data_IF_757439521874
#
_entry.id   IF_757439521874
#
_cell.length_a   1.000
_cell.length_b   1.000
_cell.length_c   1.000
_cell.angle_alpha   90.00
_cell.angle_beta   90.00
_cell.angle_gamma   90.00
#
_symmetry.space_group_name_H-M   'P 1'
#
loop_
_entity.id
_entity.type
_entity.pdbx_description
1 polymer ?
#
# COMPACT_ATOMS: atom_id res chain seq x y z
N UNK A 1 -12.38 -20.82 4.80
CA UNK A 1 -11.96 -19.93 3.96
C UNK A 1 -10.43 -19.40 4.36
N UNK A 2 -9.75 -19.65 3.25
CA UNK A 2 -8.38 -19.29 3.28
C UNK A 2 -8.12 -17.61 3.06
N UNK A 3 -7.76 -17.55 3.75
CA UNK A 3 -7.07 -15.84 3.64
C UNK A 3 -5.47 -16.43 3.14
N UNK A 4 -5.46 -15.45 2.13
CA UNK A 4 -4.22 -15.21 0.68
C UNK A 4 -2.91 -16.16 1.12
N UNK A 5 -2.65 -16.30 0.04
CA UNK A 5 -1.18 -16.44 -0.51
C UNK A 5 -0.19 -17.63 0.16
N UNK A 6 1.16 -17.56 -0.11
CA UNK A 6 1.76 -18.33 0.46
C UNK A 6 2.07 -18.92 2.01
N UNK A 7 1.32 -17.45 2.82
CA UNK A 7 0.95 -17.82 4.47
C UNK A 7 0.41 -19.14 4.89
N UNK A 8 -0.77 -18.66 3.90
CA UNK A 8 -1.59 -19.45 3.89
C UNK A 8 -2.13 -21.02 3.51
N UNK A 9 -1.19 -21.17 2.20
CA UNK A 9 -0.99 -22.67 2.03
C UNK A 9 0.48 -23.34 2.84
N UNK A 10 1.13 -22.73 3.77
CA UNK A 10 2.00 -23.52 4.40
C UNK A 10 1.40 -23.84 5.87
N UNK A 11 -0.06 -24.06 6.10
CA UNK A 11 -0.71 -24.46 7.11
C UNK A 11 -2.10 -24.22 7.29
N UNK A 12 -3.04 -25.40 6.78
CA UNK A 12 -4.03 -25.62 7.05
C UNK A 12 -4.68 -25.68 7.94
N UNK A 13 -4.27 -25.42 9.17
CA UNK A 13 -4.61 -25.57 10.51
C UNK A 13 -5.17 -24.07 11.22
N UNK A 14 -4.92 -22.76 10.31
CA UNK A 14 -4.90 -21.40 10.77
C UNK A 14 -6.39 -21.43 10.08
N UNK A 15 -7.29 -21.40 11.16
CA UNK A 15 -8.67 -20.93 10.35
C UNK A 15 -9.03 -19.61 10.95
N UNK A 16 -9.58 -18.58 10.15
CA UNK A 16 -9.86 -17.46 10.81
C UNK A 16 -11.69 -17.11 10.69
N UNK A 17 -12.32 -16.90 11.92
CA UNK A 17 -13.75 -16.71 12.14
C UNK A 17 -14.18 -15.49 11.08
N UNK A 18 -13.87 -14.38 10.29
CA UNK A 18 -13.82 -13.31 9.85
C UNK A 18 -13.23 -12.23 10.12
N UNK A 19 -13.39 -11.03 9.41
CA UNK A 19 -13.07 -9.64 9.91
C UNK A 19 -13.99 -8.65 9.97
N UNK A 20 -13.76 -8.27 11.14
CA UNK A 20 -14.13 -6.68 11.67
C UNK A 20 -13.55 -5.73 10.93
N UNK A 21 -13.55 -4.57 10.78
CA UNK A 21 -13.62 -3.26 10.65
C UNK A 21 -14.35 -2.04 11.09
N UNK A 22 -13.83 -0.88 11.33
CA UNK A 22 -14.11 -0.07 11.67
C UNK A 22 -13.31 1.31 11.08
N UNK A 23 -14.01 2.04 10.50
CA UNK A 23 -13.37 3.34 9.96
C UNK A 23 -14.45 4.78 10.17
N UNK A 24 -13.50 5.78 10.17
CA UNK A 24 -14.05 6.85 10.02
C UNK A 24 -13.14 7.64 8.81
N UNK A 25 -14.00 8.72 8.08
CA UNK A 25 -13.75 9.58 7.15
C UNK A 25 -13.83 10.90 7.57
N UNK A 26 -13.04 11.84 7.30
CA UNK A 26 -13.62 13.56 7.74
C UNK A 26 -13.06 14.24 6.57
N UNK A 27 -14.05 15.34 5.83
CA UNK A 27 -13.43 15.92 4.73
C UNK A 27 -14.04 16.98 5.43
N UNK A 28 -13.15 18.46 5.26
CA UNK A 28 -13.18 19.50 5.87
C UNK A 28 -12.14 20.75 4.69
N UNK A 29 -12.50 21.89 5.37
CA UNK A 29 -12.03 22.86 4.51
C UNK A 29 -12.33 22.77 2.85
N UNK A 30 -13.86 22.91 2.65
CA UNK A 30 -14.62 23.27 1.55
C UNK A 30 -14.13 21.77 0.86
N UNK A 31 -13.86 20.24 1.29
CA UNK A 31 -13.28 19.76 0.35
C UNK A 31 -12.07 19.49 0.08
N UNK A 32 -11.51 20.67 0.61
CA UNK A 32 -9.70 20.81 0.21
C UNK A 32 -8.61 19.64 1.89
N UNK A 33 -9.36 19.12 2.48
CA UNK A 33 -8.60 18.12 3.43
C UNK A 33 -9.47 17.13 3.79
N UNK A 34 -8.98 16.16 3.55
CA UNK A 34 -9.40 14.71 3.89
C UNK A 34 -8.56 14.26 4.74
N UNK A 35 -9.08 12.96 5.65
CA UNK A 35 -8.12 12.20 6.89
C UNK A 35 -9.17 11.22 6.61
N UNK A 36 -8.68 10.12 6.72
CA UNK A 36 -9.34 8.58 6.83
C UNK A 36 -8.48 7.88 7.96
N UNK A 37 -9.34 7.18 8.61
CA UNK A 37 -8.92 5.74 9.85
C UNK A 37 -9.65 5.03 9.63
N UNK A 38 -8.68 3.64 10.13
CA UNK A 38 -9.41 2.19 9.81
C UNK A 38 -8.95 1.58 10.59
N UNK A 39 -9.37 0.54 11.32
CA UNK A 39 -8.91 -0.93 11.91
C UNK A 39 -9.40 -1.66 11.49
N UNK A 40 -8.73 -2.71 11.06
CA UNK A 40 -9.29 -4.09 10.86
C UNK A 40 -8.60 -4.90 11.86
N UNK A 41 -9.24 -5.75 12.27
CA UNK A 41 -9.02 -6.99 13.17
C UNK A 41 -9.45 -8.45 12.09
N UNK A 42 -8.25 -9.15 11.75
CA UNK A 42 -8.50 -10.38 11.00
C UNK A 42 -8.49 -11.41 12.20
N UNK A 43 -9.54 -12.13 12.57
CA UNK A 43 -9.99 -12.44 13.74
C UNK A 43 -8.92 -13.98 13.33
N UNK A 44 -8.04 -14.91 14.12
CA UNK A 44 -7.15 -15.51 14.34
C UNK A 44 -5.78 -15.34 13.60
N UNK A 45 -5.80 -13.90 13.46
CA UNK A 45 -4.22 -13.72 12.20
C UNK A 45 -3.92 -12.80 12.56
N UNK A 46 -4.58 -11.40 12.60
CA UNK A 46 -3.58 -10.00 12.83
C UNK A 46 -4.30 -9.23 12.82
N UNK A 47 -4.26 -8.19 13.43
CA UNK A 47 -4.63 -6.43 13.23
C UNK A 47 -3.85 -5.31 12.20
N UNK A 48 -4.48 -4.44 11.89
CA UNK A 48 -4.36 -3.47 10.69
C UNK A 48 -4.99 -2.04 11.42
N UNK A 49 -4.01 -1.53 11.89
CA UNK A 49 -4.53 0.18 12.26
C UNK A 49 -3.54 1.05 10.85
N UNK A 50 -4.51 2.07 10.05
CA UNK A 50 -4.31 2.56 8.98
C UNK A 50 -4.70 4.14 9.15
N UNK A 51 -4.08 4.81 9.06
CA UNK A 51 -4.58 6.46 8.59
C UNK A 51 -3.58 6.98 7.36
N UNK A 52 -4.90 7.61 6.98
CA UNK A 52 -4.58 8.68 5.87
C UNK A 52 -4.83 10.16 5.80
N UNK A 53 -4.18 11.11 5.34
CA UNK A 53 -4.64 12.23 4.98
C UNK A 53 -4.37 13.07 3.84
N UNK A 54 -5.24 13.75 3.29
CA UNK A 54 -4.53 14.68 2.46
C UNK A 54 -5.07 16.28 2.05
N UNK A 55 -4.01 16.73 1.63
CA UNK A 55 -4.89 18.29 1.31
C UNK A 55 -4.43 18.87 -0.43
N UNK A 56 -5.92 19.49 -0.91
CA UNK A 56 -5.57 20.00 -2.03
C UNK A 56 -5.73 21.72 -1.65
N UNK A 57 -4.07 21.94 -2.77
CA UNK A 57 -4.00 23.79 -2.87
C UNK A 57 -4.74 23.91 -4.62
N UNK A 58 -5.30 24.58 -4.48
CA UNK A 58 -5.58 24.57 -5.99
C UNK A 58 -4.93 26.34 -6.30
N UNK A 59 -4.15 26.80 -7.15
CA UNK A 59 -2.82 27.65 -7.55
C UNK A 59 -3.60 28.87 -8.47
N UNK A 60 -4.49 28.15 -9.49
CA UNK A 60 -4.66 28.47 -10.63
C UNK A 60 -6.13 27.83 -11.29
N UNK A 61 -6.73 28.50 -11.92
CA UNK A 61 -7.61 27.41 -12.74
C UNK A 61 -6.99 26.28 -13.33
N UNK A 62 -5.47 26.19 -13.60
CA UNK A 62 -5.07 24.87 -14.78
C UNK A 62 -4.11 23.84 -13.79
N UNK A 63 -3.72 25.06 -12.52
CA UNK A 63 -2.53 24.81 -11.50
C UNK A 63 -3.41 24.11 -10.25
N UNK A 64 -3.30 22.69 -10.22
CA UNK A 64 -3.59 22.36 -8.47
C UNK A 64 -2.51 21.50 -7.92
N UNK A 65 -2.32 20.67 -6.75
CA UNK A 65 -1.02 20.59 -6.42
C UNK A 65 -1.61 19.72 -4.58
N UNK A 66 -1.64 18.54 -4.98
CA UNK A 66 -1.93 17.57 -3.50
C UNK A 66 -1.24 16.65 -3.07
N UNK A 67 -0.82 17.03 -2.06
CA UNK A 67 -0.26 16.64 -0.84
C UNK A 67 -0.90 15.17 0.24
N UNK A 68 -0.49 14.26 0.50
CA UNK A 68 -1.31 13.01 1.19
C UNK A 68 0.47 12.56 1.97
N UNK A 69 0.06 11.53 2.93
CA UNK A 69 0.59 10.87 3.86
C UNK A 69 -0.34 9.99 4.54
N UNK A 70 0.34 8.74 4.82
CA UNK A 70 -0.22 7.63 5.24
C UNK A 70 0.63 7.18 6.09
N UNK A 71 0.15 5.94 6.88
CA UNK A 71 0.63 5.50 8.21
C UNK A 71 0.10 3.92 8.74
N UNK A 72 0.19 2.90 9.10
CA UNK A 72 -0.14 2.07 10.06
C UNK A 72 0.99 1.20 10.32
N UNK A 73 0.16 0.17 11.19
CA UNK A 73 0.82 -0.85 12.23
C UNK A 73 -0.18 -1.97 11.62
N UNK A 74 0.63 -3.06 11.75
CA UNK A 74 0.17 -4.46 11.41
C UNK A 74 0.90 -5.12 12.52
N UNK A 75 -0.05 -5.79 13.22
CA UNK A 75 0.15 -6.66 14.55
C UNK A 75 -0.48 -7.93 14.44
N UNK A 76 0.19 -9.10 15.20
CA UNK A 76 -0.46 -10.26 15.11
C UNK A 76 -1.47 -10.60 16.52
N UNK A 77 -2.38 -11.41 15.89
CA UNK A 77 -4.20 -11.62 16.90
C UNK A 77 -3.76 -13.19 16.68
N UNK A 78 -3.76 -14.00 17.70
CA UNK A 78 -4.37 -15.59 18.20
C UNK A 78 -3.04 -15.89 17.57
N UNK A 79 -3.62 -17.28 17.08
CA UNK A 79 -2.68 -18.67 16.53
C UNK A 79 -2.12 -18.63 15.14
N UNK A 80 -2.22 -17.36 14.82
CA UNK A 80 -1.92 -17.20 12.94
C UNK A 80 -0.35 -17.61 13.20
N UNK A 81 0.36 -16.69 14.44
CA UNK A 81 1.74 -16.97 14.90
C UNK A 81 2.03 -17.90 14.68
N UNK A 82 1.27 -19.02 15.35
CA UNK A 82 2.05 -20.80 15.13
C UNK A 82 2.36 -21.01 13.80
N UNK A 83 1.60 -20.64 13.20
CA UNK A 83 1.80 -21.10 11.25
C UNK A 83 3.10 -20.10 11.23
N UNK A 84 3.41 -18.97 11.53
CA UNK A 84 4.41 -18.21 10.24
C UNK A 84 5.90 -18.66 11.34
N UNK A 85 5.48 -18.93 12.75
CA UNK A 85 6.51 -19.56 13.55
C UNK A 85 6.89 -21.03 13.50
N UNK A 86 6.40 -21.44 12.96
CA UNK A 86 6.27 -23.02 13.16
C UNK A 86 6.71 -23.25 11.77
N UNK A 87 6.73 -22.37 10.59
CA UNK A 87 7.14 -22.29 9.96
C UNK A 87 8.72 -21.66 9.68
N UNK A 88 9.24 -21.14 10.89
CA UNK A 88 10.43 -20.34 11.17
C UNK A 88 10.14 -18.88 9.76
N UNK A 89 9.24 -18.42 9.98
CA UNK A 89 9.20 -16.95 9.29
C UNK A 89 8.42 -16.04 9.54
N UNK A 90 8.72 -15.86 11.26
CA UNK A 90 8.51 -15.07 12.33
C UNK A 90 7.03 -14.16 12.21
N UNK A 91 6.57 -13.38 13.27
CA UNK A 91 5.51 -13.21 13.58
C UNK A 91 5.37 -11.78 12.58
N UNK A 92 3.81 -11.30 12.54
CA UNK A 92 3.38 -10.21 11.98
C UNK A 92 3.80 -8.97 13.00
N UNK A 93 4.70 -8.28 12.71
CA UNK A 93 5.16 -7.44 13.61
C UNK A 93 5.35 -5.92 12.24
N UNK A 94 5.00 -5.19 11.32
CA UNK A 94 5.38 -3.87 10.78
C UNK A 94 4.20 -2.96 11.30
N UNK A 95 5.30 -1.55 10.57
CA UNK A 95 5.10 -0.28 10.65
C UNK A 95 5.34 0.13 9.37
N UNK A 96 4.36 1.00 8.88
CA UNK A 96 4.81 2.03 8.00
C UNK A 96 4.35 3.40 7.68
N UNK A 97 5.15 4.41 6.75
CA UNK A 97 4.59 5.34 6.65
C UNK A 97 4.44 5.59 5.03
N UNK A 98 3.89 6.66 4.45
CA UNK A 98 3.91 7.09 3.32
C UNK A 98 3.50 8.20 3.19
N UNK A 99 4.29 9.04 1.90
CA UNK A 99 4.20 10.45 1.49
C UNK A 99 4.20 10.34 -0.11
N UNK A 100 2.68 10.77 -0.88
CA UNK A 100 2.21 11.15 -2.02
C UNK A 100 2.33 12.54 -2.13
N UNK A 101 2.74 13.24 -3.19
CA UNK A 101 2.74 14.72 -4.09
C UNK A 101 2.38 14.39 -5.28
N UNK A 102 1.16 15.44 -5.55
CA UNK A 102 0.57 14.80 -7.00
C UNK A 102 0.65 16.44 -7.88
N UNK A 103 0.83 16.88 -8.68
CA UNK A 103 1.15 17.96 -9.55
C UNK A 103 0.21 18.20 -10.73
N UNK A 104 -1.06 18.94 -10.85
CA UNK A 104 -2.03 18.53 -12.63
C UNK A 104 -2.30 20.22 -12.40
N UNK A 105 -1.65 20.08 -14.17
CA UNK A 105 -1.61 21.44 -14.83
C UNK A 105 -2.34 21.20 -16.03
N UNK A 106 -3.32 21.55 -16.67
CA UNK A 106 -4.79 21.30 -17.62
C UNK A 106 -4.27 20.00 -17.86
N UNK A 107 -3.53 19.24 -19.09
CA UNK A 107 -3.26 17.86 -19.55
C UNK A 107 -2.56 17.13 -19.12
N UNK A 108 -1.69 17.67 -18.16
CA UNK A 108 -0.53 16.94 -17.40
C UNK A 108 -1.05 16.94 -16.00
N UNK A 109 -0.85 15.75 -15.38
CA UNK A 109 -0.38 15.03 -13.75
C UNK A 109 0.94 14.41 -13.78
N UNK A 110 1.42 14.96 -12.34
CA UNK A 110 2.67 13.66 -11.97
C UNK A 110 2.27 13.39 -10.84
N UNK A 111 2.55 12.20 -10.46
CA UNK A 111 2.02 11.93 -9.34
C UNK A 111 3.69 11.11 -8.34
N UNK A 112 4.20 11.62 -7.42
CA UNK A 112 5.59 11.62 -6.98
C UNK A 112 5.02 10.76 -5.77
N UNK A 113 5.51 9.26 -5.52
CA UNK A 113 5.41 8.76 -4.13
C UNK A 113 6.33 7.77 -3.26
N UNK A 114 6.60 7.94 -2.09
CA UNK A 114 7.54 7.39 -1.16
C UNK A 114 6.94 6.77 -0.13
N UNK A 115 7.28 5.23 0.33
CA UNK A 115 6.82 4.51 1.41
C UNK A 115 8.26 4.08 2.14
N UNK A 116 7.88 3.66 3.03
CA UNK A 116 8.37 2.93 4.15
C UNK A 116 8.04 1.88 5.10
N UNK A 117 8.56 0.47 4.79
CA UNK A 117 8.06 -0.58 5.61
C UNK A 117 8.46 -0.96 6.24
N UNK A 118 8.43 -1.15 7.96
CA UNK A 118 9.42 -1.52 9.20
C UNK A 118 8.81 -2.07 9.95
N UNK A 119 10.00 -3.28 10.49
CA UNK A 119 9.80 -3.94 12.09
C UNK A 119 10.78 -4.56 12.38
N UNK A 120 10.52 -5.80 13.27
CA UNK A 120 11.81 -6.56 13.53
C UNK A 120 12.22 -7.66 12.19
N UNK A 121 13.68 -7.04 12.40
CA UNK A 121 14.24 -8.62 11.81
C UNK A 121 13.85 -9.92 11.64
N UNK A 122 13.30 -10.04 12.93
CA UNK A 122 12.84 -11.54 13.21
C UNK A 122 11.21 -11.70 12.52
N UNK A 123 10.99 -10.65 12.48
CA UNK A 123 9.09 -10.14 11.94
C UNK A 123 9.63 -11.25 10.42
N UNK A 124 7.98 -12.04 9.99
CA UNK A 124 8.03 -12.37 8.72
C UNK A 124 8.42 -11.30 7.80
N UNK A 125 9.35 -11.72 6.72
CA UNK A 125 9.40 -10.31 5.98
C UNK A 125 10.42 -9.27 6.36
N UNK A 126 11.10 -9.40 7.51
CA UNK A 126 11.81 -8.62 8.08
C UNK A 126 10.97 -7.21 8.63
N UNK A 127 9.51 -7.10 8.84
CA UNK A 127 8.87 -6.77 9.12
C UNK A 127 7.65 -6.28 7.94
N UNK A 128 7.28 -6.97 7.00
CA UNK A 128 6.42 -6.83 5.93
C UNK A 128 4.87 -6.59 6.42
N UNK A 129 3.94 -6.05 5.52
CA UNK A 129 2.71 -6.12 6.09
C UNK A 129 1.68 -7.03 5.52
N UNK A 130 1.73 -7.88 6.18
CA UNK A 130 0.91 -8.95 6.23
C UNK A 130 -0.91 -9.09 6.56
N UNK A 131 -1.67 -8.75 5.48
CA UNK A 131 -2.69 -8.99 5.68
C UNK A 131 -3.80 -10.08 4.80
N UNK A 132 -5.09 -10.50 5.09
CA UNK A 132 -5.54 -11.40 4.32
C UNK A 132 -5.53 -10.84 2.97
N UNK A 133 -5.18 -9.74 2.36
CA UNK A 133 -5.54 -9.01 1.02
C UNK A 133 -4.57 -8.42 0.33
N UNK A 134 -3.51 -8.91 1.05
CA UNK A 134 -1.80 -8.53 0.33
C UNK A 134 -0.94 -9.49 0.11
N UNK A 135 -1.83 -10.07 -0.50
CA UNK A 135 -1.27 -10.78 -1.64
C UNK A 135 -2.65 -11.40 -2.85
N UNK A 136 -1.78 -11.12 -3.87
CA UNK A 136 -2.15 -10.95 -5.38
C UNK A 136 -1.34 -9.39 -6.16
N UNK A 137 -2.19 -9.23 -6.84
CA UNK A 137 -1.67 -7.52 -8.10
C UNK A 137 -2.06 -6.65 -7.02
N UNK A 138 -1.29 -5.60 -7.20
CA UNK A 138 -1.41 -4.54 -6.70
C UNK A 138 -2.75 -4.07 -5.60
N UNK A 139 -2.08 -4.75 -4.13
CA UNK A 139 -3.75 -5.23 -2.75
C UNK A 139 -3.14 -4.12 -1.92
N UNK A 140 -1.65 -4.06 -2.19
CA UNK A 140 -1.30 -2.97 -0.58
C UNK A 140 -1.67 -1.28 -0.54
N UNK A 141 -1.88 -1.61 0.84
CA UNK A 141 -2.76 0.38 0.87
C UNK A 141 -1.48 1.46 0.34
N UNK A 142 -0.28 0.86 -0.39
CA UNK A 142 0.87 2.20 -0.17
C UNK A 142 0.71 2.83 -1.66
N UNK A 143 1.19 4.24 -1.29
CA UNK A 143 0.76 5.04 -2.47
C UNK A 143 2.37 4.67 -3.44
N UNK A 144 2.94 3.73 -2.93
CA UNK A 144 3.59 3.35 -4.36
C UNK A 144 3.45 1.92 -4.85
N UNK A 145 2.63 1.42 -4.49
CA UNK A 145 2.33 0.01 -5.32
C UNK A 145 1.92 0.45 -6.81
N UNK A 146 2.53 -0.36 -7.71
CA UNK A 146 2.03 -0.22 -8.76
C UNK A 146 1.38 -1.14 -9.79
N UNK A 147 1.09 -1.51 -10.73
CA UNK A 147 -0.15 -2.38 -10.91
C UNK A 147 0.76 -3.93 -10.51
N UNK A 148 1.66 -4.68 -10.74
CA UNK A 148 2.15 -5.76 -10.28
C UNK A 148 2.22 -6.10 -9.08
N UNK A 149 2.99 -5.25 -8.56
CA UNK A 149 4.56 -5.55 -7.39
C UNK A 149 3.65 -4.45 -6.50
N UNK A 150 4.17 -4.67 -4.87
CA UNK A 150 4.42 -3.65 -3.69
C UNK A 150 5.12 -3.98 -2.49
N UNK A 151 5.64 -3.52 -1.89
CA UNK A 151 6.24 -4.18 -0.87
C UNK A 151 5.82 -4.98 0.40
N UNK A 152 4.28 -4.94 -0.01
CA UNK A 152 3.62 -6.07 1.25
C UNK A 152 3.02 -7.88 0.01
N UNK A 153 2.76 -6.92 -1.46
CA UNK A 153 2.92 -8.13 -2.18
C UNK A 153 4.26 -9.08 -2.77
N UNK A 154 5.51 -8.04 -2.38
CA UNK A 154 6.66 -8.83 -2.45
C UNK A 154 7.06 -9.63 -0.63
N UNK A 155 6.16 -8.89 -0.06
CA UNK A 155 6.05 -10.02 1.52
C UNK A 155 7.49 -9.63 1.77
N UNK A 156 7.91 -8.15 2.05
CA UNK A 156 9.08 -7.81 2.84
C UNK A 156 9.01 -6.26 2.96
N UNK A 157 9.79 -6.11 4.19
CA UNK A 157 10.09 -4.67 4.25
C UNK A 157 10.90 -3.76 3.65
N UNK A 158 10.94 -2.41 3.60
CA UNK A 158 11.64 -2.23 3.10
C UNK A 158 11.61 -0.74 2.28
N UNK A 159 12.11 0.04 1.25
CA UNK A 159 11.44 1.37 1.06
C UNK A 159 11.26 1.34 -0.69
N UNK A 160 9.93 2.05 -0.78
CA UNK A 160 9.39 2.08 -2.56
C UNK A 160 9.28 3.98 -2.77
N UNK A 161 10.02 3.53 -3.93
CA UNK A 161 9.51 5.10 -4.71
C UNK A 161 8.84 5.15 -5.73
N UNK A 162 7.93 5.31 -6.79
CA UNK A 162 7.28 5.56 -7.75
C UNK A 162 6.92 7.26 -8.05
N UNK A 163 6.95 7.02 -9.10
CA UNK A 163 6.89 8.32 -10.47
C UNK A 163 6.04 8.22 -11.22
N UNK A 164 4.84 8.72 -11.64
CA UNK A 164 3.78 8.29 -12.51
C UNK A 164 3.34 9.56 -13.31
N UNK A 165 3.74 10.13 -14.28
CA UNK A 165 3.31 10.93 -15.35
C UNK A 165 2.14 10.27 -15.65
N UNK A 166 0.82 11.53 -16.04
CA UNK A 166 -0.44 11.17 -16.54
C UNK A 166 -0.24 12.62 -17.93
N UNK A 167 -0.50 11.85 -19.14
CA UNK A 167 -1.05 12.84 -20.10
C UNK A 167 -2.52 12.43 -20.97
N UNK A 168 -3.37 13.85 -20.91
CA UNK A 168 -4.83 13.59 -21.04
C UNK A 168 -4.52 14.31 -22.47
N UNK A 169 -5.25 13.64 -23.41
CA UNK A 169 -5.50 14.49 -24.69
C UNK A 169 -6.61 14.65 -25.65
N UNK A 170 -7.22 14.96 -26.58
CA UNK A 170 -8.39 14.31 -27.51
C UNK A 170 -9.62 14.96 -26.22
N UNK A 171 -9.28 16.06 -25.47
CA UNK A 171 -10.58 16.78 -24.54
C UNK A 171 -10.63 16.11 -23.53
N UNK A 172 -9.67 15.00 -23.32
CA UNK A 172 -10.03 13.83 -21.80
C UNK A 172 -10.52 12.66 -22.32
N UNK A 173 -10.24 12.78 -23.75
CA UNK A 173 -10.87 11.06 -24.12
C UNK A 173 -9.44 10.45 -24.07
N UNK A 174 -8.66 10.63 -24.39
CA UNK A 174 -7.36 9.90 -24.52
C UNK A 174 -6.44 10.38 -23.03
N UNK A 175 -6.26 9.59 -22.21
CA UNK A 175 -5.18 9.27 -21.25
C UNK A 175 -3.81 8.08 -21.52
N UNK A 176 -2.85 8.33 -21.25
CA UNK A 176 -1.37 7.82 -21.42
C UNK A 176 -0.92 8.00 -19.99
N UNK A 177 -0.50 6.76 -18.98
CA UNK A 177 -0.17 7.26 -17.60
C UNK A 177 1.22 5.78 -17.63
N UNK A 178 2.30 6.18 -18.08
CA UNK A 178 3.65 5.30 -17.61
C UNK A 178 3.97 5.64 -15.89
N UNK A 179 3.97 4.80 -15.59
CA UNK A 179 4.57 4.39 -14.05
C UNK A 179 5.73 3.44 -14.41
N UNK A 180 6.95 4.17 -12.94
CA UNK A 180 8.23 3.57 -12.75
C UNK A 180 8.25 3.81 -10.79
N UNK A 181 8.48 1.98 -10.73
CA UNK A 181 8.62 1.90 -9.24
C UNK A 181 9.69 1.38 -9.16
N UNK A 182 10.25 1.70 -8.20
CA UNK A 182 11.90 0.58 -7.60
C UNK A 182 11.73 0.42 -5.70
N UNK A 183 11.87 -0.53 -5.74
CA UNK A 183 12.12 -0.97 -4.40
C UNK A 183 13.40 -1.99 -3.81
N UNK A 184 13.79 -1.20 -2.60
CA UNK A 184 14.90 -1.55 -2.05
C UNK A 184 14.23 -2.13 -0.89
N UNK A 185 14.50 -3.31 -0.81
CA UNK A 185 14.34 -4.59 0.36
C UNK A 185 14.86 -4.84 1.14
N UNK A 186 14.39 -5.23 2.17
CA UNK A 186 15.11 -6.17 3.37
C UNK A 186 16.08 -7.98 2.82
N UNK A 187 15.02 -8.03 1.99
CA UNK A 187 15.08 -9.26 1.42
C UNK A 187 15.92 -9.28 0.23
N UNK A 188 17.02 -9.88 0.01
CA UNK A 188 17.84 -9.53 -1.09
C UNK A 188 17.39 -10.11 -2.33
N UNK A 189 16.81 -10.90 -2.45
CA UNK A 189 16.23 -11.47 -3.91
C UNK A 189 15.39 -10.49 -4.34
N UNK A 190 15.01 -9.70 -3.77
CA UNK A 190 13.75 -8.58 -3.95
C UNK A 190 14.28 -7.41 -4.06
N UNK A 191 15.39 -6.63 -3.51
CA UNK A 191 16.34 -5.75 -3.50
C UNK A 191 16.65 -5.15 -4.99
N UNK A 192 16.44 -4.00 -5.10
CA UNK A 192 16.45 -3.24 -6.40
C UNK A 192 15.40 -3.61 -7.22
N UNK A 193 14.83 -4.88 -7.33
CA UNK A 193 13.14 -4.63 -7.65
C UNK A 193 12.91 -3.47 -8.70
N UNK A 194 12.34 -3.50 -9.94
CA UNK A 194 11.94 -2.56 -10.56
C UNK A 194 10.78 -3.11 -11.42
N UNK A 195 9.77 -1.94 -11.44
CA UNK A 195 8.44 -2.73 -12.13
C UNK A 195 8.51 -1.00 -12.95
N UNK A 196 7.88 -1.33 -14.40
CA UNK A 196 7.64 -0.62 -15.39
C UNK A 196 6.26 -0.37 -15.69
N UNK A 197 5.45 0.38 -15.66
CA UNK A 197 3.58 0.09 -16.18
C UNK A 197 3.79 1.41 -17.34
N UNK A 198 2.75 0.79 -18.34
CA UNK A 198 2.18 2.01 -18.90
C UNK A 198 0.34 1.42 -19.50
N UNK A 199 -0.23 2.44 -19.08
CA UNK A 199 -1.59 2.55 -19.08
C UNK A 199 -1.89 3.42 -19.73
N UNK A 200 -2.70 2.65 -21.12
CA UNK A 200 -3.58 3.99 -22.02
C UNK A 200 -5.24 3.45 -22.15
N UNK A 201 -5.89 4.58 -21.70
CA UNK A 201 -6.95 4.41 -21.78
C UNK A 201 -7.90 5.63 -22.71
N UNK A 202 -9.21 5.17 -23.35
CA UNK A 202 -10.14 5.82 -24.22
C UNK A 202 -11.55 5.61 -23.83
N UNK A 203 -12.32 7.21 -23.33
CA UNK A 203 -13.37 7.00 -23.45
C UNK A 203 -14.26 7.68 -24.61
#
# INVERSE_FOLDING_TARGET
>A
NYFGGSVANSNPLVTSSGTAALGADYTGWNNKYNLRLCGYQFNNYGTLLYADSSIKFQLSKALSFNLAAQSGTNNQLGNSSNALTNANLGQISSNFIGVQGVINYDWFSLNLGYNNVWGSSSAYGSGSIVTPYTYGFATDPLYTTPYMSGLADLGTAGTAYKISPTLTFINGNLSLAPAYTVFNTALAEWNGTQEYDFVASYN
#
